data_IF_892153639088
#
_entry.id   IF_892153639088
#
_cell.length_a   1.000
_cell.length_b   1.000
_cell.length_c   1.000
_cell.angle_alpha   90.00
_cell.angle_beta   90.00
_cell.angle_gamma   90.00
#
_symmetry.space_group_name_H-M   'P 1'
#
loop_
_entity.id
_entity.type
_entity.pdbx_description
1 polymer ?
#
# COMPACT_ATOMS: atom_id res chain seq x y z
N UNK A 1 7.79 -30.83 -5.31
CA UNK A 1 9.29 -31.75 -4.11
C UNK A 1 9.13 -30.83 -3.10
N UNK A 2 9.01 -31.34 -1.64
CA UNK A 2 9.42 -30.47 -0.36
C UNK A 2 10.46 -29.97 -0.75
N UNK A 3 11.01 -28.36 -0.49
CA UNK A 3 12.30 -27.87 -0.87
C UNK A 3 13.61 -28.49 0.33
N UNK A 4 12.90 -29.52 1.67
CA UNK A 4 14.02 -30.60 2.18
C UNK A 4 14.46 -31.52 1.05
N UNK A 5 14.12 -32.00 0.23
CA UNK A 5 14.01 -33.08 -0.81
C UNK A 5 15.66 -32.22 -1.85
N UNK A 6 15.63 -31.09 -1.84
CA UNK A 6 16.34 -30.50 -3.09
C UNK A 6 17.79 -30.82 -2.79
N UNK A 7 18.57 -30.72 -3.41
CA UNK A 7 20.22 -30.76 -3.56
C UNK A 7 21.12 -29.32 -2.89
N UNK A 8 21.92 -29.39 -2.05
CA UNK A 8 22.63 -28.27 -1.72
C UNK A 8 22.88 -27.48 -3.23
N UNK A 9 23.33 -27.81 -3.83
CA UNK A 9 23.72 -27.55 -4.94
C UNK A 9 22.17 -26.82 -6.01
N UNK A 10 21.31 -27.36 -5.88
CA UNK A 10 20.12 -26.60 -6.84
C UNK A 10 19.13 -25.33 -5.81
N UNK A 11 19.50 -25.29 -4.45
CA UNK A 11 19.25 -24.23 -3.46
C UNK A 11 20.18 -23.03 -3.71
N UNK A 12 21.13 -23.72 -3.55
CA UNK A 12 22.64 -22.07 -4.11
C UNK A 12 21.97 -21.76 -5.65
N UNK A 13 21.75 -22.81 -6.77
CA UNK A 13 21.44 -22.38 -8.09
C UNK A 13 20.35 -21.20 -7.98
N UNK A 14 19.30 -21.50 -7.31
CA UNK A 14 17.82 -20.72 -6.84
C UNK A 14 17.81 -19.71 -5.94
N UNK A 15 18.76 -19.51 -5.10
CA UNK A 15 19.62 -18.35 -4.16
C UNK A 15 19.96 -17.91 -5.16
N UNK A 16 20.95 -17.66 -5.91
CA UNK A 16 21.32 -17.03 -7.27
C UNK A 16 20.62 -16.21 -7.98
N UNK A 17 19.81 -16.90 -8.58
CA UNK A 17 18.81 -17.01 -9.04
C UNK A 17 17.70 -15.91 -8.54
N UNK A 18 17.21 -16.17 -7.99
CA UNK A 18 16.39 -14.94 -6.32
C UNK A 18 17.59 -13.81 -6.41
N UNK A 19 18.31 -13.47 -6.05
CA UNK A 19 19.13 -12.42 -5.78
C UNK A 19 19.44 -11.88 -7.01
N UNK A 20 19.49 -12.56 -7.83
CA UNK A 20 20.15 -11.73 -9.00
C UNK A 20 18.66 -11.39 -9.96
N UNK A 21 17.56 -11.84 -10.23
CA UNK A 21 16.33 -11.44 -11.45
C UNK A 21 16.01 -10.50 -10.68
N UNK A 22 15.90 -9.23 -11.59
CA UNK A 22 15.36 -8.09 -11.66
C UNK A 22 14.18 -7.85 -12.66
N UNK A 23 12.89 -8.44 -11.86
CA UNK A 23 11.85 -7.68 -12.43
C UNK A 23 11.87 -6.55 -12.96
N UNK A 24 11.60 -6.47 -14.72
CA UNK A 24 11.59 -5.00 -15.05
C UNK A 24 10.64 -4.22 -14.19
N UNK A 25 11.22 -3.16 -14.01
CA UNK A 25 9.71 -2.10 -13.47
C UNK A 25 8.70 -1.98 -14.82
N UNK A 26 7.42 -2.66 -14.11
CA UNK A 26 6.55 -2.53 -15.00
C UNK A 26 6.16 -0.68 -15.01
N UNK A 27 6.23 0.35 -15.43
CA UNK A 27 6.16 1.70 -15.38
C UNK A 27 4.98 0.94 -16.50
N UNK A 28 3.61 1.09 -15.82
CA UNK A 28 2.33 0.73 -16.65
C UNK A 28 1.75 2.02 -16.25
N UNK A 29 1.78 2.79 -17.77
CA UNK A 29 1.12 4.36 -17.85
C UNK A 29 0.08 3.36 -19.09
N UNK A 30 -1.23 3.63 -18.28
CA UNK A 30 -2.19 3.86 -19.49
C UNK A 30 -2.01 4.13 -20.68
N UNK A 31 -2.16 5.58 -20.86
CA UNK A 31 -1.81 6.57 -22.32
C UNK A 31 -0.89 6.03 -23.02
N UNK A 32 0.34 5.78 -22.41
CA UNK A 32 1.76 5.00 -22.96
C UNK A 32 1.43 3.32 -23.44
N UNK A 33 0.73 2.55 -23.01
CA UNK A 33 0.07 1.60 -23.27
C UNK A 33 -1.39 1.11 -24.23
N UNK A 34 -1.83 2.29 -24.15
CA UNK A 34 -2.65 2.52 -25.13
C UNK A 34 -2.35 2.13 -26.23
N UNK A 35 -1.24 3.96 -26.42
CA UNK A 35 -0.62 4.26 -27.70
C UNK A 35 -0.34 3.16 -28.23
N UNK A 36 0.84 2.25 -27.27
CA UNK A 36 1.36 1.04 -27.92
C UNK A 36 1.10 0.05 -28.41
N UNK A 37 0.14 -0.27 -27.22
CA UNK A 37 -0.79 -1.31 -28.10
C UNK A 37 -1.85 -1.58 -29.13
N UNK A 38 -2.39 -0.25 -29.54
CA UNK A 38 -3.70 0.22 -30.39
C UNK A 38 -3.10 1.73 -31.14
N UNK A 39 -2.02 2.00 -30.83
CA UNK A 39 -1.44 3.16 -31.97
C UNK A 39 -2.60 4.17 -31.87
N UNK A 40 -2.63 5.52 -32.65
CA UNK A 40 -3.03 6.45 -32.79
C UNK A 40 -4.66 6.92 -32.83
N UNK A 41 -5.01 5.28 -33.03
CA UNK A 41 -6.70 5.20 -33.04
C UNK A 41 -7.30 4.43 -32.14
N UNK A 42 -5.92 3.80 -30.97
CA UNK A 42 -7.18 3.58 -29.39
C UNK A 42 -6.71 4.97 -28.58
N UNK A 43 -5.64 5.79 -28.53
CA UNK A 43 -5.14 6.96 -28.41
C UNK A 43 -6.41 8.04 -28.18
N UNK A 44 -6.86 8.25 -29.62
CA UNK A 44 -8.14 8.98 -30.20
C UNK A 44 -9.71 8.55 -29.30
N UNK A 45 -9.45 7.70 -29.13
CA UNK A 45 -10.84 6.83 -28.62
C UNK A 45 -10.66 6.99 -27.18
N UNK A 46 -9.53 6.64 -26.19
CA UNK A 46 -9.53 7.43 -25.22
C UNK A 46 -9.96 8.84 -24.89
N UNK A 47 -9.39 9.79 -25.78
CA UNK A 47 -9.52 11.15 -25.80
C UNK A 47 -11.35 11.35 -26.28
N UNK A 48 -11.54 11.20 -26.80
CA UNK A 48 -13.09 10.72 -27.14
C UNK A 48 -14.03 10.16 -25.84
N UNK A 49 -13.70 9.38 -24.80
CA UNK A 49 -14.24 9.13 -23.75
C UNK A 49 -13.61 9.96 -22.38
N UNK A 50 -12.66 10.94 -22.56
CA UNK A 50 -12.16 11.72 -21.73
C UNK A 50 -13.23 13.27 -22.25
N UNK A 51 -13.47 13.40 -23.19
CA UNK A 51 -14.19 14.48 -23.66
C UNK A 51 -16.01 14.15 -23.19
N UNK A 52 -16.27 13.11 -23.24
CA UNK A 52 -17.53 12.57 -23.32
C UNK A 52 -17.60 12.10 -21.71
N UNK A 53 -16.77 11.96 -21.31
CA UNK A 53 -16.57 12.25 -19.09
C UNK A 53 -17.20 13.77 -19.06
N UNK A 54 -16.22 14.45 -19.63
CA UNK A 54 -16.21 15.55 -18.95
C UNK A 54 -17.77 16.50 -19.12
N UNK A 55 -18.23 16.36 -20.42
CA UNK A 55 -19.35 16.85 -21.10
C UNK A 55 -20.64 16.07 -20.19
N UNK A 56 -20.45 14.87 -20.33
CA UNK A 56 -21.50 14.44 -19.15
C UNK A 56 -21.52 15.80 -17.63
N UNK A 57 -20.20 15.54 -16.59
CA UNK A 57 -20.33 16.39 -15.38
C UNK A 57 -20.37 17.51 -15.96
N UNK A 58 -20.44 18.63 -16.38
CA UNK A 58 -20.94 19.69 -17.04
C UNK A 58 -21.97 19.83 -17.22
N UNK A 59 -22.75 18.83 -17.51
CA UNK A 59 -24.15 18.89 -18.34
C UNK A 59 -24.33 18.46 -16.89
N UNK A 60 -24.13 17.78 -15.48
CA UNK A 60 -25.04 17.23 -14.55
C UNK A 60 -24.29 18.38 -13.44
N UNK A 61 -23.70 19.33 -13.76
CA UNK A 61 -22.76 20.53 -12.88
C UNK A 61 -24.02 21.45 -13.08
N UNK A 62 -24.53 22.01 -14.62
CA UNK A 62 -25.43 22.85 -14.87
C UNK A 62 -27.00 22.44 -14.79
N UNK A 63 -27.67 21.52 -15.17
CA UNK A 63 -28.90 21.05 -15.25
C UNK A 63 -28.61 19.60 -14.06
N UNK A 64 -29.77 19.66 -12.78
CA UNK A 64 -29.40 19.37 -11.73
C UNK A 64 -30.30 17.32 -12.24
N UNK A 65 -30.32 17.42 -12.98
CA UNK A 65 -30.97 15.81 -13.77
C UNK A 65 -29.93 15.46 -14.64
N UNK A 66 -29.65 13.99 -14.49
CA UNK A 66 -28.86 13.42 -15.24
C UNK A 66 -29.84 12.20 -15.36
N UNK A 67 -29.58 10.71 -15.91
CA UNK A 67 -30.80 9.56 -16.59
C UNK A 67 -29.68 8.75 -15.05
N UNK A 68 -30.12 7.88 -14.27
CA UNK A 68 -29.42 6.34 -13.54
C UNK A 68 -28.31 6.08 -14.15
N UNK A 69 -28.33 5.73 -15.51
CA UNK A 69 -27.52 5.27 -16.49
C UNK A 69 -25.91 6.03 -16.56
N UNK A 70 -26.31 7.01 -16.94
CA UNK A 70 -25.64 8.18 -16.96
C UNK A 70 -24.59 8.47 -16.18
N UNK A 71 -25.04 8.48 -14.84
CA UNK A 71 -24.78 8.88 -13.60
C UNK A 71 -23.51 7.37 -12.92
N UNK A 72 -24.41 6.01 -13.18
CA UNK A 72 -23.15 5.07 -13.39
C UNK A 72 -22.32 5.10 -13.75
N UNK A 73 -22.48 5.30 -15.70
CA UNK A 73 -21.81 5.31 -16.68
C UNK A 73 -20.27 6.58 -16.45
N UNK A 74 -21.02 7.78 -15.79
CA UNK A 74 -20.02 8.44 -15.57
C UNK A 74 -19.20 8.66 -14.15
N UNK A 75 -19.69 8.06 -13.06
CA UNK A 75 -18.93 7.48 -12.02
C UNK A 75 -17.51 6.04 -11.93
N UNK A 76 -18.03 5.73 -13.12
CA UNK A 76 -17.00 4.65 -13.80
C UNK A 76 -16.21 4.91 -14.43
N UNK A 77 -16.40 5.90 -15.59
CA UNK A 77 -15.78 6.60 -16.09
C UNK A 77 -14.57 7.55 -15.97
N UNK A 78 -15.29 7.98 -15.10
CA UNK A 78 -14.08 9.21 -13.95
C UNK A 78 -13.51 8.25 -13.04
N UNK A 79 -13.61 7.42 -12.44
CA UNK A 79 -12.73 6.34 -11.82
C UNK A 79 -11.95 5.54 -12.44
N UNK A 80 -12.36 5.37 -13.82
CA UNK A 80 -10.92 4.69 -14.89
C UNK A 80 -9.68 5.68 -14.67
N UNK A 81 -10.21 7.24 -15.01
CA UNK A 81 -9.20 8.37 -15.08
C UNK A 81 -8.67 8.95 -14.12
N UNK A 82 -9.18 8.77 -13.12
CA UNK A 82 -8.45 9.40 -11.97
C UNK A 82 -7.61 8.19 -11.39
N UNK A 83 -7.75 6.41 -11.53
CA UNK A 83 -6.52 5.81 -11.12
C UNK A 83 -5.42 5.95 -12.19
N UNK A 84 -5.45 6.18 -13.30
CA UNK A 84 -4.56 6.17 -14.14
C UNK A 84 -3.80 7.68 -14.30
N UNK A 85 -4.07 8.37 -13.63
CA UNK A 85 -3.41 9.54 -12.91
C UNK A 85 -2.91 9.75 -11.83
N UNK A 86 -3.38 8.88 -11.01
CA UNK A 86 -2.86 8.19 -10.02
C UNK A 86 -2.16 6.60 -9.92
N UNK A 87 -0.86 6.58 -10.55
CA UNK A 87 -0.47 5.44 -11.01
C UNK A 87 -0.76 4.26 -9.74
N UNK A 88 -1.30 2.84 -10.44
CA UNK A 88 -2.04 2.17 -9.48
C UNK A 88 -0.87 1.54 -8.53
N UNK A 89 0.59 1.82 -8.93
CA UNK A 89 1.76 1.19 -7.45
C UNK A 89 1.54 2.07 -6.14
N UNK A 90 0.88 3.39 -6.82
CA UNK A 90 -0.33 3.99 -5.11
C UNK A 90 -1.47 2.39 -4.82
N UNK A 91 -1.15 1.82 -4.37
CA UNK A 91 -1.41 0.62 -3.44
C UNK A 91 -3.40 0.86 -3.35
N UNK A 92 -3.82 2.40 -3.74
CA UNK A 92 -4.85 2.54 -3.07
C UNK A 92 -6.04 2.76 -3.96
N UNK A 93 -5.53 2.71 -5.31
CA UNK A 93 -6.98 2.71 -6.14
C UNK A 93 -7.98 1.54 -6.11
N UNK A 94 -7.66 0.74 -5.70
CA UNK A 94 -8.65 -0.47 -5.65
C UNK A 94 -10.13 -0.29 -4.34
N UNK A 95 -9.40 0.25 -3.47
CA UNK A 95 -10.31 0.79 -2.16
C UNK A 95 -11.31 2.05 -2.65
N UNK A 96 -10.88 2.99 -3.81
CA UNK A 96 -11.65 4.08 -3.82
C UNK A 96 -12.59 3.34 -5.06
N UNK A 97 -12.55 2.53 -5.85
CA UNK A 97 -13.32 1.88 -7.15
C UNK A 97 -14.91 1.37 -6.13
N UNK A 98 -14.61 0.30 -5.39
CA UNK A 98 -15.69 0.13 -4.55
C UNK A 98 -16.42 0.97 -3.87
N UNK A 99 -15.20 2.04 -3.11
CA UNK A 99 -16.27 3.10 -2.13
C UNK A 99 -16.98 4.30 -3.41
N UNK A 100 -16.16 4.59 -4.97
CA UNK A 100 -17.22 5.28 -5.71
C UNK A 100 -18.20 4.69 -6.17
N UNK A 101 -18.48 3.07 -6.48
CA UNK A 101 -19.01 2.36 -6.66
C UNK A 101 -20.16 2.08 -6.11
N UNK A 102 -20.13 1.91 -4.73
CA UNK A 102 -21.04 2.05 -4.01
C UNK A 102 -21.80 3.33 -3.48
N UNK A 103 -20.86 4.31 -3.54
CA UNK A 103 -21.44 5.37 -3.43
C UNK A 103 -22.27 6.07 -4.56
N UNK A 104 -22.07 5.79 -5.74
CA UNK A 104 -22.74 5.60 -6.79
C UNK A 104 -24.33 5.28 -6.58
N UNK A 105 -24.48 3.58 -6.38
CA UNK A 105 -25.54 3.06 -5.98
C UNK A 105 -26.19 3.21 -4.82
N UNK A 106 -25.27 3.49 -3.69
CA UNK A 106 -26.32 3.85 -2.62
C UNK A 106 -27.25 5.48 -2.68
N UNK A 107 -26.63 6.68 -3.71
CA UNK A 107 -26.78 7.91 -3.92
C UNK A 107 -28.33 7.77 -4.31
N UNK A 108 -28.68 6.34 -5.31
CA UNK A 108 -29.73 6.28 -5.73
C UNK A 108 -30.92 5.52 -4.92
N UNK A 109 -32.03 6.42 -5.20
CA UNK A 109 -33.22 6.04 -3.92
C UNK A 109 -33.77 4.89 -5.17
N UNK A 110 -33.52 4.04 -4.42
CA UNK A 110 -33.76 2.25 -5.13
C UNK A 110 -35.29 2.42 -5.63
N UNK A 111 -35.87 2.93 -6.88
CA UNK A 111 -36.65 3.22 -7.44
C UNK A 111 -37.08 2.03 -8.00
N UNK A 112 -37.77 0.83 -6.79
CA UNK A 112 -38.34 -0.52 -7.79
C UNK A 112 -39.69 -0.01 -7.92
N UNK A 113 -39.76 0.24 -9.60
CA UNK A 113 -40.73 0.17 -10.11
C UNK A 113 -40.95 -1.02 -11.05
N UNK A 114 -41.34 -1.81 -11.12
CA UNK A 114 -43.09 -2.54 -10.83
C UNK A 114 -42.75 -3.73 -10.65
N UNK A 115 -44.19 -4.37 -10.22
CA UNK A 115 -44.71 -5.43 -10.09
C UNK A 115 -44.34 -6.10 -8.60
N UNK A 116 -45.79 -6.13 -7.66
CA UNK A 116 -46.21 -6.88 -6.60
C UNK A 116 -45.32 -6.07 -5.55
N UNK A 117 -46.20 -5.78 -4.66
CA UNK A 117 -46.47 -5.39 -3.04
C UNK A 117 -45.28 -5.87 -2.32
N UNK A 118 -44.08 -5.34 -2.57
CA UNK A 118 -43.38 -5.83 -1.46
C UNK A 118 -42.51 -3.93 -1.31
N UNK A 119 -42.67 -3.78 -0.36
CA UNK A 119 -42.82 -2.17 0.11
C UNK A 119 -40.88 -2.94 -0.36
N UNK A 120 -40.33 -1.47 -0.94
CA UNK A 120 -38.72 -1.33 -1.66
C UNK A 120 -38.22 -1.23 0.11
N UNK A 121 -37.11 -1.55 0.25
CA UNK A 121 -36.18 -1.59 1.39
C UNK A 121 -35.88 -0.50 1.60
N UNK A 122 -36.49 0.50 2.24
CA UNK A 122 -36.02 2.21 2.13
C UNK A 122 -35.27 2.00 3.44
N UNK A 123 -33.81 2.16 2.54
CA UNK A 123 -32.78 2.66 3.68
C UNK A 123 -33.57 4.19 4.17
N UNK A 124 -33.63 4.73 5.31
CA UNK A 124 -33.73 5.80 5.69
C UNK A 124 -32.54 6.99 5.46
N UNK A 125 -32.50 7.81 4.50
CA UNK A 125 -31.95 8.70 3.73
C UNK A 125 -30.69 9.37 4.87
N UNK A 126 -30.85 9.37 6.28
CA UNK A 126 -30.35 9.75 7.48
C UNK A 126 -29.04 8.81 7.12
N UNK A 127 -29.48 7.42 7.10
CA UNK A 127 -28.40 6.31 7.12
C UNK A 127 -27.30 6.12 6.13
N UNK A 128 -27.78 6.27 4.93
CA UNK A 128 -27.20 6.45 3.46
C UNK A 128 -25.60 7.24 3.87
N UNK A 129 -26.74 8.87 4.20
CA UNK A 129 -25.69 9.84 4.56
C UNK A 129 -24.41 9.56 5.34
N UNK A 130 -25.46 9.11 6.83
CA UNK A 130 -23.87 8.72 7.47
C UNK A 130 -23.00 7.47 6.83
N UNK A 131 -23.42 6.40 6.47
CA UNK A 131 -22.32 5.51 5.78
C UNK A 131 -21.47 6.07 4.90
N UNK A 132 -22.27 7.38 3.51
CA UNK A 132 -21.50 8.35 3.10
C UNK A 132 -20.66 8.64 3.85
N UNK A 133 -20.48 9.64 4.54
CA UNK A 133 -19.57 10.49 5.56
C UNK A 133 -18.70 9.49 6.13
N UNK A 134 -18.81 8.10 6.51
CA UNK A 134 -17.56 7.42 7.51
C UNK A 134 -16.81 6.97 6.28
N UNK A 135 -17.78 6.79 5.24
CA UNK A 135 -16.71 6.40 3.65
C UNK A 135 -15.74 7.56 3.43
N UNK A 136 -16.40 8.69 3.20
CA UNK A 136 -15.62 9.71 3.11
C UNK A 136 -14.68 10.18 4.26
N UNK A 137 -14.89 9.89 5.21
CA UNK A 137 -13.78 9.95 6.62
C UNK A 137 -12.83 9.09 6.34
N UNK A 138 -12.86 7.74 6.23
CA UNK A 138 -12.05 7.10 6.23
C UNK A 138 -11.27 7.14 4.55
N UNK A 139 -11.63 7.53 3.91
CA UNK A 139 -10.85 7.28 2.29
C UNK A 139 -9.84 8.54 3.05
N UNK A 140 -10.01 9.92 3.18
CA UNK A 140 -9.20 11.05 3.99
C UNK A 140 -8.62 10.66 4.48
N UNK A 141 -8.76 9.41 5.20
CA UNK A 141 -7.67 9.09 6.78
C UNK A 141 -6.91 8.12 5.78
N UNK A 142 -6.84 7.51 4.73
CA UNK A 142 -6.02 6.41 3.68
C UNK A 142 -5.33 7.13 3.17
N UNK A 143 -5.93 8.37 2.33
CA UNK A 143 -4.85 9.19 1.50
C UNK A 143 -3.92 10.08 1.86
N UNK A 144 -4.42 10.39 3.70
CA UNK A 144 -3.53 11.26 4.47
C UNK A 144 -1.99 10.26 5.04
N UNK A 145 -2.48 8.85 5.37
CA UNK A 145 -1.03 7.96 5.43
C UNK A 145 -0.24 8.00 4.40
N UNK A 146 -1.20 7.40 2.71
CA UNK A 146 -0.10 7.76 1.60
C UNK A 146 0.92 8.73 1.82
N UNK A 147 0.04 9.85 1.78
CA UNK A 147 0.91 11.31 1.60
C UNK A 147 1.95 10.95 2.33
N UNK A 148 1.95 10.65 3.59
CA UNK A 148 3.37 10.79 4.90
C UNK A 148 4.02 9.35 4.42
N UNK A 149 3.42 8.21 3.35
CA UNK A 149 4.36 7.26 3.38
C UNK A 149 5.38 7.40 2.13
N UNK A 150 4.69 8.65 1.26
CA UNK A 150 5.60 8.88 -0.44
C UNK A 150 6.86 10.23 0.57
N UNK A 151 6.53 10.91 1.65
CA UNK A 151 7.02 11.78 1.64
C UNK A 151 8.37 11.34 2.89
N UNK A 152 8.27 10.23 3.48
CA UNK A 152 9.17 9.47 3.95
C UNK A 152 10.20 8.93 2.71
N UNK A 153 9.19 8.10 1.89
CA UNK A 153 9.97 7.52 0.95
C UNK A 153 10.90 8.33 0.10
N UNK A 154 10.34 9.89 -0.06
CA UNK A 154 11.37 10.47 -0.85
C UNK A 154 12.35 11.47 -0.06
N UNK A 155 12.21 11.39 1.42
CA UNK A 155 13.01 11.92 2.30
C UNK A 155 13.80 10.86 2.33
N UNK A 156 13.94 9.76 2.53
CA UNK A 156 14.78 9.08 2.51
C UNK A 156 15.50 7.98 1.11
N UNK A 157 15.22 8.86 -0.40
CA UNK A 157 15.29 8.02 -1.67
C UNK A 157 16.46 7.69 -1.70
N UNK A 158 17.53 8.07 -1.31
CA UNK A 158 18.99 8.60 -1.73
C UNK A 158 19.46 7.33 -0.74
N UNK A 159 19.37 7.46 0.66
CA UNK A 159 19.76 6.38 1.60
C UNK A 159 19.90 5.28 2.14
N UNK A 160 18.64 4.47 1.18
CA UNK A 160 18.97 3.03 1.29
C UNK A 160 18.13 2.28 -0.47
N UNK A 161 18.70 0.86 -0.56
CA UNK A 161 18.22 0.18 -1.59
C UNK A 161 17.22 -0.87 -1.08
N UNK A 162 16.58 -0.99 -2.03
CA UNK A 162 15.61 -2.27 -1.89
C UNK A 162 16.69 -3.18 -2.61
N UNK A 163 16.50 -4.44 -2.09
CA UNK A 163 16.63 -5.65 -2.99
C UNK A 163 15.66 -6.29 -3.63
N UNK A 164 15.29 -7.11 -4.48
CA UNK A 164 14.36 -7.87 -4.98
C UNK A 164 13.28 -8.93 -4.12
N UNK A 165 13.71 -9.11 -3.34
CA UNK A 165 13.17 -9.64 -1.92
C UNK A 165 12.43 -8.25 -0.76
N UNK A 166 11.95 -6.61 -1.58
CA UNK A 166 12.11 -5.70 -0.89
C UNK A 166 12.97 -5.91 1.03
N UNK A 167 14.14 -6.11 0.93
CA UNK A 167 14.73 -6.46 1.98
C UNK A 167 15.48 -4.79 1.63
N UNK A 168 14.98 -3.51 3.01
CA UNK A 168 15.73 -2.00 2.99
C UNK A 168 16.96 -2.51 3.68
N UNK A 169 17.95 -2.30 2.81
CA UNK A 169 19.26 -1.74 3.30
C UNK A 169 19.53 -0.18 3.10
N UNK A 170 19.96 0.31 4.32
CA UNK A 170 20.27 1.44 4.28
C UNK A 170 22.25 1.44 3.98
N UNK A 171 22.64 2.54 2.92
CA UNK A 171 23.58 2.95 3.02
C UNK A 171 24.51 3.60 4.19
N UNK A 172 25.43 3.15 4.29
CA UNK A 172 26.65 3.21 5.71
C UNK A 172 26.44 5.15 5.80
N UNK A 173 26.25 5.73 7.06
CA UNK A 173 26.19 6.92 7.98
C UNK A 173 24.46 7.49 7.44
N UNK A 174 23.83 6.94 7.19
CA UNK A 174 22.28 7.41 7.34
C UNK A 174 22.09 7.98 8.95
N UNK A 175 21.97 7.10 9.77
CA UNK A 175 22.10 7.70 11.37
C UNK A 175 22.82 8.88 11.56
N UNK A 176 24.10 9.85 10.71
CA UNK A 176 24.98 10.84 10.74
C UNK A 176 24.03 11.75 10.32
N UNK A 177 22.87 11.97 9.75
CA UNK A 177 22.28 12.57 8.90
C UNK A 177 20.88 13.44 10.19
N UNK A 178 21.51 13.76 11.19
CA UNK A 178 20.67 14.12 11.99
C UNK A 178 19.45 15.19 11.23
N UNK A 179 19.48 16.08 10.24
CA UNK A 179 18.84 16.72 9.89
C UNK A 179 17.22 15.86 9.42
N UNK A 180 17.54 14.51 8.56
CA UNK A 180 17.20 13.28 7.95
C UNK A 180 16.12 12.62 9.36
N UNK A 181 17.41 12.48 10.19
CA UNK A 181 16.62 11.24 11.39
C UNK A 181 15.63 12.71 12.18
N UNK A 182 15.76 14.03 12.51
CA UNK A 182 14.37 14.63 13.18
C UNK A 182 13.52 14.97 12.34
N UNK A 183 13.53 14.94 10.85
CA UNK A 183 12.43 15.10 9.77
C UNK A 183 11.30 13.77 10.22
N UNK A 184 12.35 12.42 10.26
CA UNK A 184 11.70 11.60 10.60
C UNK A 184 10.95 11.21 11.62
N UNK A 185 11.60 11.31 12.60
CA UNK A 185 10.88 11.61 14.35
C UNK A 185 9.48 12.84 14.06
N UNK A 186 9.83 13.43 13.08
CA UNK A 186 8.17 14.37 13.49
C UNK A 186 7.70 13.70 12.54
N UNK A 187 7.86 13.13 10.95
CA UNK A 187 6.45 12.75 10.33
C UNK A 187 6.43 11.19 10.65
N UNK A 188 6.92 10.82 11.58
CA UNK A 188 6.26 8.87 11.79
C UNK A 188 5.21 9.15 12.84
N UNK A 189 4.92 10.19 13.70
CA UNK A 189 3.96 9.86 14.65
C UNK A 189 2.75 10.60 14.01
N UNK A 190 2.56 10.69 12.93
CA UNK A 190 1.75 11.65 12.17
C UNK A 190 0.85 10.41 11.11
N UNK A 191 1.35 9.39 11.40
CA UNK A 191 0.58 8.06 10.60
C UNK A 191 -0.41 8.01 11.42
N UNK A 192 -1.49 7.84 11.14
CA UNK A 192 -2.74 7.29 11.54
C UNK A 192 -2.48 5.69 11.72
N UNK A 193 -3.06 5.41 13.22
CA UNK A 193 -3.05 3.34 14.05
C UNK A 193 -4.05 3.18 13.29
N UNK A 194 -3.42 2.58 11.81
CA UNK A 194 -4.22 1.90 10.62
C UNK A 194 -3.12 0.95 10.05
N UNK A 195 -3.28 -0.10 10.71
CA UNK A 195 -1.76 -1.04 10.23
C UNK A 195 -2.30 -1.21 8.86
N UNK A 196 -1.94 -0.81 7.95
CA UNK A 196 -2.23 -1.31 6.28
C UNK A 196 -0.87 -1.71 5.68
N UNK A 197 0.41 -0.95 5.76
CA UNK A 197 1.44 -0.85 5.51
C UNK A 197 2.67 -2.22 6.52
N UNK A 198 2.66 -3.44 5.68
CA UNK A 198 4.14 -3.78 6.54
C UNK A 198 5.04 -3.18 5.70
N UNK A 199 5.27 -2.69 4.87
CA UNK A 199 6.46 -2.26 4.21
C UNK A 199 6.67 -0.74 4.95
N UNK A 200 5.79 -0.06 5.33
CA UNK A 200 5.67 0.83 6.04
C UNK A 200 6.80 0.61 7.47
N UNK A 201 6.10 -0.40 7.82
CA UNK A 201 6.55 -0.95 9.65
C UNK A 201 7.79 -1.33 8.92
N UNK A 202 8.02 -1.88 8.31
CA UNK A 202 9.69 -2.11 8.47
C UNK A 202 10.41 -1.04 8.03
N UNK A 203 9.91 -0.52 7.32
CA UNK A 203 11.27 1.04 7.31
C UNK A 203 11.66 1.37 8.81
N UNK A 204 10.48 1.81 9.18
CA UNK A 204 10.14 2.75 10.06
C UNK A 204 10.93 1.94 11.19
N UNK A 205 10.55 0.41 11.63
CA UNK A 205 11.23 -0.02 12.71
C UNK A 205 12.87 -0.47 12.39
N UNK A 206 13.30 -0.68 11.36
CA UNK A 206 14.66 -0.43 10.65
C UNK A 206 15.39 0.83 10.76
N UNK A 207 14.78 2.32 10.23
CA UNK A 207 14.81 3.28 11.13
C UNK A 207 15.59 3.59 12.51
N UNK A 208 14.55 3.57 13.21
CA UNK A 208 14.78 3.57 14.44
C UNK A 208 16.15 2.78 15.41
N UNK A 209 16.03 0.99 14.01
CA UNK A 209 17.52 0.12 14.82
C UNK A 209 18.70 1.13 14.74
N UNK A 210 18.45 1.37 13.71
CA UNK A 210 19.84 2.10 12.97
C UNK A 210 19.89 3.21 14.35
N UNK A 211 19.22 4.15 14.25
CA UNK A 211 19.07 5.09 15.63
C UNK A 211 19.74 4.50 16.83
N UNK A 212 19.24 3.45 17.20
CA UNK A 212 19.60 2.83 18.55
C UNK A 212 21.11 2.26 18.21
N UNK A 213 21.48 2.24 16.98
CA UNK A 213 22.60 1.59 16.96
C UNK A 213 23.92 2.62 17.41
N UNK A 214 23.46 3.58 16.97
CA UNK A 214 24.34 4.57 17.29
C UNK A 214 23.89 5.38 18.69
N UNK A 215 23.00 5.66 19.03
CA UNK A 215 22.66 6.24 19.70
C UNK A 215 22.94 5.35 21.17
N UNK A 216 22.55 4.33 21.17
CA UNK A 216 22.76 3.24 22.55
C UNK A 216 21.12 3.53 23.45
N UNK A 217 20.47 4.62 22.71
CA UNK A 217 19.65 4.94 23.51
C UNK A 217 17.72 3.53 23.37
N UNK A 218 17.53 3.01 24.45
CA UNK A 218 16.58 2.01 24.88
C UNK A 218 15.24 2.66 24.25
N UNK A 219 15.42 3.67 23.80
CA UNK A 219 13.56 4.14 23.08
C UNK A 219 13.61 3.79 22.31
N UNK A 220 14.30 4.03 21.56
CA UNK A 220 14.65 3.85 20.37
C UNK A 220 14.70 2.45 19.71
N UNK A 221 14.98 1.77 20.33
CA UNK A 221 14.97 -0.42 20.50
C UNK A 221 13.43 -0.81 20.41
N UNK A 222 13.01 0.27 21.83
CA UNK A 222 11.60 -0.21 21.90
C UNK A 222 10.87 0.03 20.90
N UNK A 223 10.84 1.55 20.18
CA UNK A 223 9.92 2.09 18.98
C UNK A 223 10.52 0.90 17.85
N UNK A 224 11.37 0.27 17.53
CA UNK A 224 12.25 -0.35 16.63
C UNK A 224 11.10 -1.82 16.49
N UNK A 225 11.50 -2.41 18.34
CA UNK A 225 10.10 -3.64 18.06
C UNK A 225 8.88 -3.18 18.00
N UNK A 226 8.42 -1.98 18.39
CA UNK A 226 7.16 -2.41 18.09
C UNK A 226 6.72 -2.15 16.76
N UNK A 227 7.49 -1.58 15.88
CA UNK A 227 7.27 -1.12 14.63
C UNK A 227 7.52 -2.68 13.86
N UNK A 228 8.32 -3.65 13.64
CA UNK A 228 8.41 -4.84 13.99
C UNK A 228 7.07 -5.70 14.50
N UNK A 229 7.03 -5.72 15.51
CA UNK A 229 5.30 -6.84 16.02
C UNK A 229 4.42 -5.91 15.12
N UNK A 230 4.27 -4.92 14.96
CA UNK A 230 3.16 -4.18 14.20
C UNK A 230 3.37 -4.93 12.52
N UNK A 231 4.54 -4.44 12.02
CA UNK A 231 4.39 -5.42 10.84
C UNK A 231 3.98 -7.08 10.64
N UNK A 232 4.62 -8.12 11.94
CA UNK A 232 4.24 -9.58 11.47
C UNK A 232 3.08 -9.68 12.58
N UNK A 233 2.08 -8.42 12.46
CA UNK A 233 0.72 -8.58 12.91
C UNK A 233 -0.29 -8.53 11.55
N UNK A 234 0.75 -7.31 10.82
CA UNK A 234 0.08 -7.28 9.28
C UNK A 234 0.15 -8.46 8.43
N UNK A 235 1.56 -8.81 8.36
CA UNK A 235 1.93 -10.33 7.52
C UNK A 235 2.69 -10.84 8.37
N UNK A 236 1.94 -11.89 8.97
CA UNK A 236 2.89 -13.70 10.06
C UNK A 236 4.17 -13.82 9.68
N UNK A 237 4.23 -13.77 8.43
CA UNK A 237 5.03 -14.81 7.40
C UNK A 237 6.32 -14.14 6.72
N UNK A 238 6.32 -12.44 7.50
CA UNK A 238 7.53 -11.53 7.23
C UNK A 238 8.61 -12.34 7.81
N UNK A 239 9.62 -12.87 6.58
CA UNK A 239 10.99 -13.27 7.22
C UNK A 239 11.64 -12.11 8.15
N UNK A 240 11.80 -11.29 7.09
CA UNK A 240 12.77 -9.73 7.45
C UNK A 240 12.40 -9.10 8.93
N UNK A 241 10.66 -8.87 9.14
CA UNK A 241 10.52 -8.67 10.45
C UNK A 241 10.73 -9.58 11.57
N UNK A 242 10.17 -10.92 11.37
CA UNK A 242 11.13 -12.04 12.31
C UNK A 242 12.56 -11.77 12.54
N UNK A 243 13.21 -11.77 11.38
CA UNK A 243 14.84 -12.17 11.89
C UNK A 243 14.96 -10.34 12.43
N UNK A 244 14.59 -9.27 12.30
CA UNK A 244 15.16 -8.32 12.87
C UNK A 244 14.49 -8.30 14.43
N UNK A 245 13.37 -8.75 14.96
CA UNK A 245 12.49 -8.92 16.23
C UNK A 245 13.54 -10.05 16.81
N UNK A 246 14.41 -11.15 15.85
CA UNK A 246 15.19 -11.88 16.88
C UNK A 246 16.54 -11.05 17.73
N UNK A 247 17.03 -10.35 16.13
CA UNK A 247 18.01 -9.03 16.56
C UNK A 247 17.82 -8.34 18.04
N UNK A 248 16.49 -7.85 17.80
CA UNK A 248 16.13 -7.15 18.94
C UNK A 248 16.08 -7.60 20.37
N UNK A 249 15.36 -8.81 20.36
CA UNK A 249 15.41 -9.73 21.46
C UNK A 249 16.46 -10.15 22.16
N UNK A 250 17.61 -10.04 21.17
CA UNK A 250 18.94 -10.72 21.79
C UNK A 250 19.81 -9.31 22.03
N UNK A 251 19.41 -7.93 21.82
CA UNK A 251 19.41 -6.65 22.21
C UNK A 251 19.43 -6.36 23.40
N UNK A 252 18.37 -7.03 23.59
CA UNK A 252 17.29 -6.61 24.90
C UNK A 252 17.75 -7.62 26.02
N UNK A 253 18.58 -8.70 25.34
CA UNK A 253 18.70 -9.38 26.50
C UNK A 253 17.69 -10.75 26.88
N UNK A 254 16.60 -11.41 26.28
CA UNK A 254 15.90 -12.12 26.20
C UNK A 254 16.04 -13.33 25.18
N UNK A 255 16.71 -14.11 25.57
CA UNK A 255 17.58 -15.28 24.87
C UNK A 255 16.11 -16.38 24.45
N UNK A 256 15.56 -16.20 25.14
CA UNK A 256 14.18 -17.51 24.60
C UNK A 256 13.26 -16.86 23.58
N UNK A 257 12.68 -15.32 23.76
CA UNK A 257 11.81 -14.90 22.50
C UNK A 257 12.98 -14.60 21.09
N UNK A 258 14.38 -14.45 21.44
CA UNK A 258 15.32 -14.41 20.39
C UNK A 258 15.25 -15.81 19.30
N UNK A 259 15.19 -16.78 20.05
CA UNK A 259 15.63 -18.29 19.36
C UNK A 259 13.86 -18.32 19.07
N UNK A 260 13.16 -18.13 19.45
CA UNK A 260 11.77 -18.14 19.02
C UNK A 260 11.25 -17.72 17.84
N UNK A 261 11.83 -16.45 17.64
CA UNK A 261 11.82 -15.75 16.53
C UNK A 261 13.09 -16.09 15.50
N UNK A 262 13.81 -16.72 15.67
CA UNK A 262 14.71 -17.15 14.65
C UNK A 262 14.58 -18.19 14.31
N UNK A 263 13.26 -19.37 14.71
CA UNK A 263 13.02 -20.49 14.51
C UNK A 263 12.29 -20.12 13.04
N UNK A 264 11.37 -19.24 13.68
CA UNK A 264 10.00 -18.76 12.61
C UNK A 264 10.52 -18.13 11.71
N UNK A 265 11.94 -17.43 11.88
CA UNK A 265 12.39 -16.76 10.26
C UNK A 265 13.20 -17.72 9.60
N UNK A 266 13.77 -18.39 9.92
CA UNK A 266 14.05 -19.98 9.21
C UNK A 266 13.34 -20.76 8.15
N UNK A 267 12.21 -20.95 9.09
CA UNK A 267 10.89 -21.52 8.60
C UNK A 267 10.69 -20.54 7.39
N UNK A 268 10.33 -19.28 7.47
CA UNK A 268 10.04 -18.45 6.36
C UNK A 268 10.38 -17.97 5.51
N UNK A 269 12.19 -18.07 5.95
CA UNK A 269 12.81 -17.81 4.59
C UNK A 269 14.09 -19.35 4.33
N UNK A 270 13.25 -20.06 3.52
CA UNK A 270 14.36 -21.59 3.50
C UNK A 270 15.37 -21.19 2.49
N UNK A 271 15.35 -20.18 1.86
CA UNK A 271 16.44 -19.97 0.80
C UNK A 271 17.81 -18.79 1.54
N UNK A 272 17.29 -18.26 2.66
CA UNK A 272 18.41 -17.63 3.47
C UNK A 272 18.54 -16.07 2.37
N UNK A 273 17.63 -15.49 2.10
CA UNK A 273 17.16 -14.28 1.33
C UNK A 273 17.40 -13.26 1.76
N UNK A 274 17.06 -12.94 2.96
CA UNK A 274 17.31 -11.85 4.17
C UNK A 274 18.33 -11.76 4.51
N UNK A 275 19.41 -10.94 3.79
CA UNK A 275 20.44 -10.48 4.41
C UNK A 275 20.72 -9.45 5.37
N UNK A 276 21.70 -9.91 6.39
CA UNK A 276 21.60 -8.97 7.40
C UNK A 276 21.82 -7.35 6.71
#
# INVERSE_FOLDING_TARGET
>A
MPIQELSPQVIGDLKFYFQNFQAFPHAHNLYLQIFFNYGSVGFAIMIMMIIYTATKAWKMFRNKSISPSEGIALAILSSLFFQEIFDYTMIDAMTFYQAILAIGILSHPFQAKEGNNQKPLSFPPKYLVAIQIVLMVFIILLGFNLCLSEKIKLLFRNQFTIDNFSNLKFKDGVADNQILISRFMTIDPLFLPLPIDEKKEQFAGQVYLEIFHKSKDRLFLEKASGHFQSCIRIFPYSAVCLKRLSEIESLKGDAKNAKDFESLYKQNDPFGLVVP
#
